data_IF_710572169351
#
_entry.id   IF_710572169351
#
_cell.length_a   1.000
_cell.length_b   1.000
_cell.length_c   1.000
_cell.angle_alpha   90.00
_cell.angle_beta   90.00
_cell.angle_gamma   90.00
#
_symmetry.space_group_name_H-M   'P 1'
#
loop_
_entity.id
_entity.type
_entity.pdbx_description
1 polymer ?
#
# COMPACT_ATOMS: atom_id res chain seq x y z
N UNK A 1 -26.07 9.40 35.53
CA UNK A 1 -24.99 8.44 35.71
C UNK A 1 -25.61 7.33 34.74
N UNK A 2 -25.12 7.68 33.89
CA UNK A 2 -25.35 6.73 32.54
C UNK A 2 -23.75 6.01 32.14
N UNK A 3 -23.74 4.61 32.68
CA UNK A 3 -22.76 3.96 32.26
C UNK A 3 -22.84 3.42 31.10
N UNK A 4 -22.19 4.63 30.31
CA UNK A 4 -21.40 4.34 28.76
C UNK A 4 -20.77 2.87 28.89
N UNK A 5 -21.06 1.87 28.50
CA UNK A 5 -20.19 0.73 28.15
C UNK A 5 -19.28 0.74 27.46
N UNK A 6 -18.08 1.38 27.86
CA UNK A 6 -16.51 0.88 26.66
C UNK A 6 -16.58 -0.72 26.18
N UNK A 7 -17.09 -0.95 25.48
CA UNK A 7 -16.52 -2.19 24.50
C UNK A 7 -14.72 -2.47 25.05
N UNK A 8 -14.10 -3.20 25.01
CA UNK A 8 -12.80 -3.63 25.09
C UNK A 8 -12.92 -4.52 23.84
N UNK A 9 -11.87 -3.97 22.41
CA UNK A 9 -12.08 -4.73 21.56
C UNK A 9 -10.58 -5.33 21.48
N UNK A 10 -10.23 -6.83 21.39
CA UNK A 10 -8.70 -6.99 21.84
C UNK A 10 -8.73 -7.66 20.39
N UNK A 11 -7.72 -6.86 19.50
CA UNK A 11 -6.70 -7.43 18.33
C UNK A 11 -5.59 -8.18 18.60
N UNK A 12 -5.83 -9.18 18.30
CA UNK A 12 -4.69 -9.95 18.21
C UNK A 12 -4.23 -9.71 16.55
N UNK A 13 -3.17 -9.56 16.40
CA UNK A 13 -2.19 -9.68 15.07
C UNK A 13 -2.37 -10.55 14.10
N UNK A 14 -3.30 -11.17 13.66
CA UNK A 14 -2.83 -11.92 12.58
C UNK A 14 -2.46 -11.93 11.56
N UNK A 15 -1.57 -12.66 11.37
CA UNK A 15 -0.76 -12.69 9.79
C UNK A 15 -1.98 -12.64 8.50
N UNK A 16 -1.71 -11.53 7.92
CA UNK A 16 -2.60 -11.82 6.36
C UNK A 16 -2.45 -12.84 5.92
N UNK A 17 -3.84 -13.16 5.15
CA UNK A 17 -3.55 -14.65 4.24
C UNK A 17 -3.47 -14.29 3.21
N UNK A 18 -2.65 -14.93 2.69
CA UNK A 18 -1.52 -15.06 1.08
C UNK A 18 -2.62 -15.93 0.59
N UNK A 19 -3.30 -15.13 -0.05
CA UNK A 19 -4.03 -15.38 -1.76
C UNK A 19 -3.17 -15.91 -2.73
N UNK A 20 -2.69 -16.91 -2.72
CA UNK A 20 -2.21 -17.42 -3.61
C UNK A 20 -2.51 -17.93 -5.30
N UNK A 21 -2.24 -16.79 -6.40
CA UNK A 21 -3.32 -17.05 -7.76
C UNK A 21 -2.30 -18.05 -8.41
N UNK A 22 -3.33 -19.30 -8.87
CA UNK A 22 -2.04 -19.93 -9.97
C UNK A 22 -2.58 -20.04 -11.33
N UNK A 23 -1.96 -19.50 -11.87
CA UNK A 23 -2.08 -19.22 -13.38
C UNK A 23 -1.54 -20.40 -14.04
N UNK A 24 -2.33 -21.58 -15.02
CA UNK A 24 -2.19 -22.28 -15.83
C UNK A 24 -2.78 -22.02 -17.14
N UNK A 25 -1.40 -21.61 -17.63
CA UNK A 25 -1.58 -21.47 -19.01
C UNK A 25 -1.31 -22.54 -20.09
N UNK A 26 -2.01 -22.95 -20.96
CA UNK A 26 -2.01 -24.05 -21.75
C UNK A 26 -1.09 -24.01 -23.05
N UNK A 27 -0.35 -24.50 -23.69
CA UNK A 27 0.16 -23.95 -25.17
C UNK A 27 0.52 -25.03 -25.70
N UNK A 28 -0.28 -25.83 -26.83
CA UNK A 28 0.30 -27.00 -27.60
C UNK A 28 1.10 -26.46 -28.81
N UNK A 29 2.16 -26.96 -29.39
CA UNK A 29 3.12 -26.45 -30.48
C UNK A 29 3.65 -27.34 -31.07
N UNK A 30 3.50 -28.44 -31.77
CA UNK A 30 4.60 -28.93 -32.51
C UNK A 30 4.80 -28.40 -33.75
N UNK A 31 6.04 -28.50 -34.49
CA UNK A 31 6.71 -28.16 -35.38
C UNK A 31 8.22 -28.92 -35.24
N UNK A 32 7.68 -29.67 -36.33
CA UNK A 32 8.76 -30.80 -36.92
C UNK A 32 8.86 -30.96 -38.44
N UNK A 33 9.89 -30.23 -38.81
CA UNK A 33 10.39 -30.60 -40.68
C UNK A 33 10.81 -29.67 -41.51
N UNK A 34 12.18 -29.00 -41.18
CA UNK A 34 13.09 -28.30 -42.03
C UNK A 34 13.68 -29.73 -43.47
N UNK A 35 13.72 -29.94 -44.67
CA UNK A 35 14.55 -30.83 -45.65
C UNK A 35 15.42 -30.46 -46.77
N UNK A 36 16.50 -30.46 -46.40
CA UNK A 36 17.31 -30.27 -47.40
C UNK A 36 17.00 -30.94 -49.36
N UNK A 37 17.08 -29.84 -49.66
CA UNK A 37 17.73 -30.23 -51.35
C UNK A 37 18.68 -28.96 -52.16
N UNK A 38 20.08 -29.40 -52.15
CA UNK A 38 20.76 -28.44 -53.57
C UNK A 38 20.53 -28.84 -54.55
N UNK A 39 20.31 -28.31 -55.91
CA UNK A 39 21.75 -28.56 -56.71
C UNK A 39 22.54 -27.43 -57.19
N UNK A 40 24.23 -27.49 -57.13
CA UNK A 40 25.65 -27.23 -58.55
C UNK A 40 24.97 -26.39 -59.29
N UNK A 41 25.94 -25.35 -59.59
CA UNK A 41 26.65 -25.47 -60.71
C UNK A 41 28.04 -24.27 -60.67
N UNK A 42 28.92 -25.14 -61.09
CA UNK A 42 30.10 -24.53 -61.84
C UNK A 42 30.22 -23.44 -61.92
N UNK A 43 31.07 -22.31 -62.51
CA UNK A 43 32.10 -21.72 -63.81
C UNK A 43 32.77 -20.20 -63.31
N UNK A 44 33.87 -20.52 -63.11
CA UNK A 44 34.59 -19.52 -63.15
C UNK A 44 35.63 -19.57 -64.35
N UNK A 45 36.18 -18.51 -65.10
CA UNK A 45 36.74 -16.89 -64.64
C UNK A 45 36.92 -16.29 -65.27
N UNK A 46 37.12 -15.14 -64.88
CA UNK A 46 37.89 -13.96 -65.05
C UNK A 46 37.29 -12.40 -65.89
N UNK A 47 37.05 -11.28 -65.41
CA UNK A 47 38.38 -9.90 -65.84
C UNK A 47 38.20 -8.54 -64.66
N UNK A 48 39.26 -8.17 -64.78
CA UNK A 48 39.73 -7.29 -63.56
C UNK A 48 38.58 -6.02 -63.61
N UNK A 49 38.06 -5.34 -62.22
CA UNK A 49 39.25 -4.03 -62.22
C UNK A 49 37.86 -3.50 -60.81
N UNK A 50 39.23 -3.18 -59.52
CA UNK A 50 38.46 -1.59 -58.84
C UNK A 50 37.64 -1.78 -57.81
N UNK A 51 37.89 -2.00 -56.74
CA UNK A 51 36.79 -1.59 -55.53
C UNK A 51 38.36 -1.29 -53.78
N UNK A 52 37.91 -0.12 -53.79
CA UNK A 52 38.22 -0.16 -52.33
C UNK A 52 38.77 -0.76 -50.81
N UNK A 53 39.21 -0.82 -50.09
CA UNK A 53 39.67 -1.79 -49.35
C UNK A 53 38.71 -0.61 -48.13
N UNK A 54 37.78 -0.75 -47.49
CA UNK A 54 36.26 -0.27 -46.82
C UNK A 54 36.74 -1.42 -45.68
N UNK A 55 37.93 -1.81 -44.83
CA UNK A 55 38.20 -2.72 -43.42
C UNK A 55 36.61 -1.94 -42.75
N UNK A 56 35.55 -2.20 -42.89
CA UNK A 56 34.05 -2.13 -41.50
C UNK A 56 34.79 -3.47 -40.82
N UNK A 57 35.58 -2.90 -39.24
CA UNK A 57 35.28 -3.53 -38.11
C UNK A 57 34.20 -3.01 -37.53
N UNK A 58 32.85 -3.37 -37.67
CA UNK A 58 32.19 -3.25 -36.89
C UNK A 58 32.14 -3.92 -35.54
N UNK A 59 32.67 -2.81 -34.81
CA UNK A 59 32.37 -3.70 -33.06
C UNK A 59 31.10 -3.22 -32.66
N UNK A 60 29.79 -3.97 -32.72
CA UNK A 60 28.77 -3.84 -32.37
C UNK A 60 29.05 -3.72 -30.82
N UNK A 61 29.26 -2.66 -30.38
CA UNK A 61 29.29 -2.59 -29.15
C UNK A 61 27.90 -2.37 -28.67
N UNK A 62 27.03 -3.19 -28.52
CA UNK A 62 25.85 -3.11 -28.47
C UNK A 62 26.27 -2.73 -26.44
N UNK A 63 26.34 -1.48 -26.61
CA UNK A 63 26.25 -0.87 -24.99
C UNK A 63 24.13 -1.16 -24.26
N UNK A 64 23.96 -2.40 -24.38
CA UNK A 64 22.69 -2.53 -23.63
C UNK A 64 23.01 -1.65 -22.84
N UNK A 65 22.18 -0.44 -22.26
CA UNK A 65 22.25 0.65 -21.59
C UNK A 65 20.74 -0.44 -20.42
N UNK A 66 21.60 -0.93 -19.49
CA UNK A 66 20.44 -1.37 -18.68
C UNK A 66 20.52 -0.08 -17.99
N UNK A 67 19.75 1.05 -18.14
CA UNK A 67 18.37 1.74 -17.26
C UNK A 67 17.85 0.90 -16.32
N UNK A 68 19.24 0.45 -15.20
CA UNK A 68 18.56 -0.50 -14.19
C UNK A 68 17.38 1.07 -13.22
N UNK A 69 16.05 0.76 -13.33
CA UNK A 69 15.27 1.73 -13.10
C UNK A 69 15.28 2.25 -11.84
N UNK A 70 15.50 2.87 -11.02
CA UNK A 70 15.26 3.01 -9.80
C UNK A 70 14.06 2.36 -9.17
N UNK A 71 13.63 1.87 -8.40
CA UNK A 71 13.08 1.14 -7.90
C UNK A 71 12.23 1.69 -6.28
N UNK A 72 10.57 1.91 -6.06
CA UNK A 72 10.11 2.48 -5.10
C UNK A 72 9.47 0.94 -4.53
N UNK A 73 8.99 1.33 -3.12
CA UNK A 73 7.65 0.27 -3.03
C UNK A 73 6.45 0.64 -2.79
N UNK A 74 5.91 0.01 -2.74
CA UNK A 74 3.90 1.00 -2.93
C UNK A 74 3.19 -0.14 -2.39
N UNK A 75 2.50 -0.02 -1.24
CA UNK A 75 1.54 -0.90 -0.68
C UNK A 75 -0.04 0.11 -0.29
N UNK A 76 -1.37 -0.58 -0.59
CA UNK A 76 -2.34 -0.04 -0.37
C UNK A 76 -3.22 -0.94 0.94
N UNK A 77 -3.53 0.31 1.28
CA UNK A 77 -4.47 -0.05 2.66
C UNK A 77 -6.18 0.91 2.09
N UNK A 78 -6.82 0.35 2.15
CA UNK A 78 -8.33 0.15 2.10
C UNK A 78 -9.21 0.47 3.54
N UNK A 79 -8.77 2.09 4.11
CA UNK A 79 -9.61 2.69 5.13
C UNK A 79 -10.97 3.23 4.85
N UNK A 80 -11.60 3.40 3.73
CA UNK A 80 -12.89 4.16 3.24
C UNK A 80 -13.70 3.04 3.57
N UNK A 81 -14.77 4.07 5.00
CA UNK A 81 -15.89 2.76 5.56
C UNK A 81 -17.05 2.40 5.21
N UNK A 82 -17.53 3.10 3.91
CA UNK A 82 -18.78 3.07 2.71
C UNK A 82 -18.08 2.54 1.18
N UNK A 83 -17.18 2.17 1.17
CA UNK A 83 -16.96 1.40 0.03
C UNK A 83 -16.88 0.23 0.33
N UNK A 84 -17.29 -0.27 -1.02
CA UNK A 84 -17.33 -1.87 -1.00
C UNK A 84 -15.91 -2.05 -1.22
N UNK A 85 -15.74 -3.60 -1.47
CA UNK A 85 -14.00 -4.09 -1.63
C UNK A 85 -13.84 -3.58 -3.27
N UNK A 86 -12.36 -3.14 -2.88
CA UNK A 86 -11.80 -2.61 -4.31
C UNK A 86 -11.10 -3.44 -4.88
N UNK A 87 -10.90 -2.96 -6.10
CA UNK A 87 -9.56 -3.63 -6.90
C UNK A 87 -8.76 -2.17 -7.48
N UNK A 88 -7.37 -2.21 -7.34
CA UNK A 88 -6.60 -1.33 -7.38
C UNK A 88 -5.85 -1.72 -8.80
N UNK A 89 -5.48 -0.84 -9.61
CA UNK A 89 -4.98 -0.63 -11.09
C UNK A 89 -3.66 0.42 -10.73
N UNK A 90 -2.73 0.05 -11.31
CA UNK A 90 -1.42 0.64 -11.59
C UNK A 90 -1.13 0.62 -13.55
N UNK A 91 -1.07 2.37 -13.69
CA UNK A 91 -0.84 1.96 -15.15
C UNK A 91 -2.15 1.22 -16.21
N UNK A 92 -3.11 1.43 -15.85
CA UNK A 92 -4.29 -0.07 -16.02
C UNK A 92 -4.03 -1.30 -15.72
N UNK A 93 -3.18 -1.45 -15.01
CA UNK A 93 -2.69 -3.09 -14.85
C UNK A 93 -3.40 -3.44 -13.35
N UNK A 94 -4.55 -4.28 -13.28
CA UNK A 94 -4.80 -5.07 -12.02
C UNK A 94 -3.76 -5.23 -11.17
N UNK A 95 -3.50 -4.76 -9.84
CA UNK A 95 -2.02 -5.25 -9.27
C UNK A 95 -2.80 -6.10 -7.64
N UNK A 96 -4.13 -5.51 -7.21
CA UNK A 96 -4.71 -5.97 -6.23
C UNK A 96 -6.15 -5.96 -6.47
N UNK A 97 -6.97 -7.31 -6.47
CA UNK A 97 -8.49 -7.74 -6.76
C UNK A 97 -9.17 -7.70 -5.26
N UNK A 98 -10.38 -7.47 -5.03
CA UNK A 98 -11.06 -7.70 -4.15
C UNK A 98 -10.61 -7.51 -2.84
N UNK A 99 -9.97 -6.21 -2.67
CA UNK A 99 -9.18 -5.98 -1.14
C UNK A 99 -10.85 -5.18 -0.63
N UNK A 100 -10.71 -5.98 1.18
CA UNK A 100 -11.78 -5.48 1.73
C UNK A 100 -11.79 -4.01 2.86
N UNK A 101 -12.60 -3.44 3.10
CA UNK A 101 -12.23 -2.64 4.33
C UNK A 101 -11.49 -2.93 5.50
N UNK A 102 -10.40 -2.52 5.71
CA UNK A 102 -9.39 -2.80 6.93
C UNK A 102 -8.48 -3.61 6.52
N UNK A 103 -8.08 -4.11 5.16
CA UNK A 103 -7.17 -4.80 4.88
C UNK A 103 -5.93 -4.05 4.12
N UNK A 104 -4.84 -3.97 4.41
CA UNK A 104 -3.31 -3.86 4.23
C UNK A 104 -2.99 -4.65 2.69
N UNK A 105 -1.92 -4.29 2.02
CA UNK A 105 -1.57 -5.38 1.34
C UNK A 105 -0.25 -5.03 1.67
N UNK A 106 0.54 -6.37 0.81
CA UNK A 106 2.04 -6.06 0.61
C UNK A 106 2.89 -5.47 0.26
N UNK A 107 3.79 -4.89 0.50
CA UNK A 107 4.92 -4.50 -1.02
C UNK A 107 4.76 -4.87 -2.26
N UNK A 108 4.37 -4.12 -3.36
CA UNK A 108 4.90 -4.18 -4.57
C UNK A 108 5.77 -3.44 -5.14
N UNK A 109 7.32 -3.61 -5.59
CA UNK A 109 8.26 -3.33 -6.06
C UNK A 109 7.58 -2.59 -7.70
N UNK A 110 7.74 -1.31 -7.84
CA UNK A 110 7.19 -0.72 -8.93
C UNK A 110 9.02 0.57 -9.72
N UNK A 111 8.84 0.31 -10.45
CA UNK A 111 10.00 1.92 -11.26
C UNK A 111 9.44 3.37 -10.16
N UNK A 112 10.32 4.03 -10.06
CA UNK A 112 10.39 5.60 -9.43
C UNK A 112 9.94 6.55 -10.40
N UNK A 113 8.63 6.43 -10.90
CA UNK A 113 8.05 7.55 -11.72
C UNK A 113 6.86 7.96 -11.14
N UNK A 114 6.25 8.78 -11.79
CA UNK A 114 4.60 9.51 -11.50
C UNK A 114 4.12 7.87 -12.71
N UNK A 115 2.71 7.33 -11.18
CA UNK A 115 2.01 6.34 -11.25
C UNK A 115 0.75 6.69 -12.01
N UNK A 116 -0.27 6.03 -12.65
CA UNK A 116 -1.69 6.27 -12.64
C UNK A 116 -2.20 5.40 -12.15
N UNK A 117 -2.68 5.46 -10.85
CA UNK A 117 -3.31 4.97 -9.86
C UNK A 117 -4.74 5.25 -10.34
N UNK A 118 -5.48 3.73 -10.18
CA UNK A 118 -6.79 3.66 -10.18
C UNK A 118 -7.94 3.04 -9.25
N UNK A 119 -8.59 3.12 -8.65
CA UNK A 119 -9.47 2.20 -7.99
C UNK A 119 -10.88 2.46 -8.35
N UNK A 120 -11.34 1.13 -8.38
CA UNK A 120 -12.55 0.65 -8.67
C UNK A 120 -13.63 -0.59 -7.67
N UNK A 121 -14.87 -0.13 -7.85
CA UNK A 121 -15.17 -1.48 -6.83
C UNK A 121 -15.07 -2.58 -7.22
N UNK A 122 -14.85 -3.56 -6.79
CA UNK A 122 -14.23 -5.49 -7.02
C UNK A 122 -14.97 -6.11 -8.00
N UNK A 123 -14.98 -6.27 -9.01
CA UNK A 123 -15.48 -7.15 -10.28
C UNK A 123 -15.97 -6.00 -11.19
N UNK A 124 -15.84 -4.60 -10.92
CA UNK A 124 -16.43 -3.67 -11.79
C UNK A 124 -16.06 -2.19 -12.24
N UNK A 125 -14.69 -2.37 -13.14
CA UNK A 125 -13.92 -1.90 -13.35
C UNK A 125 -14.65 -0.63 -14.43
N UNK A 126 -15.82 -0.29 -14.32
CA UNK A 126 -16.71 0.84 -15.33
C UNK A 126 -16.95 1.72 -13.65
N UNK A 127 -16.95 1.30 -12.85
CA UNK A 127 -17.41 1.78 -11.61
C UNK A 127 -15.70 2.52 -10.58
N UNK A 128 -15.45 3.03 -11.25
CA UNK A 128 -13.85 3.66 -10.90
C UNK A 128 -14.32 4.82 -9.92
N UNK A 129 -13.76 4.98 -8.70
CA UNK A 129 -14.31 6.08 -7.39
C UNK A 129 -12.75 6.69 -6.74
N UNK A 130 -11.76 6.83 -7.57
CA UNK A 130 -10.84 7.45 -7.89
C UNK A 130 -9.97 7.34 -9.16
N UNK A 131 -9.20 8.00 -10.29
CA UNK A 131 -8.18 8.01 -10.89
C UNK A 131 -7.48 9.08 -10.48
N UNK A 132 -6.35 8.74 -10.39
CA UNK A 132 -5.00 10.04 -11.05
C UNK A 132 -3.80 9.64 -10.40
N UNK A 133 -2.55 10.32 -10.87
CA UNK A 133 -1.35 10.41 -10.65
C UNK A 133 -1.03 10.15 -8.55
N UNK A 134 -0.27 9.20 -8.88
CA UNK A 134 1.01 9.28 -7.41
C UNK A 134 2.01 9.06 -8.14
N UNK A 135 3.46 10.16 -7.21
CA UNK A 135 4.52 9.88 -7.51
C UNK A 135 5.35 9.16 -6.15
N UNK A 136 5.91 8.57 -6.82
CA UNK A 136 7.09 7.76 -5.91
C UNK A 136 8.47 8.31 -6.36
N UNK A 137 9.52 7.98 -5.40
CA UNK A 137 10.68 8.15 -5.14
C UNK A 137 11.19 7.03 -5.35
N UNK A 138 12.44 6.85 -5.83
CA UNK A 138 13.62 6.04 -5.83
C UNK A 138 14.13 5.50 -4.50
N UNK A 139 13.89 4.37 -4.01
CA UNK A 139 14.41 3.70 -2.51
C UNK A 139 13.51 4.15 -1.33
N UNK A 140 12.38 4.66 -1.78
CA UNK A 140 11.44 5.05 -0.54
C UNK A 140 10.31 3.72 -0.65
N UNK A 141 9.54 4.02 0.41
CA UNK A 141 8.25 3.04 0.40
C UNK A 141 7.09 3.65 0.86
N UNK A 142 6.10 3.62 0.42
CA UNK A 142 5.14 3.81 0.57
C UNK A 142 3.75 3.32 0.37
N UNK A 143 2.92 4.00 1.57
CA UNK A 143 1.60 3.15 2.04
C UNK A 143 0.93 4.60 1.31
N UNK A 144 -0.30 4.04 0.37
CA UNK A 144 -1.73 4.55 -0.18
C UNK A 144 -2.78 4.26 0.46
N UNK A 145 -2.82 4.81 1.06
CA UNK A 145 -4.28 4.32 2.07
C UNK A 145 -5.66 5.57 1.14
N UNK A 146 -6.68 4.34 1.18
CA UNK A 146 -7.72 4.86 0.49
C UNK A 146 -8.78 5.34 1.27
N UNK A 147 -9.03 6.26 2.16
CA UNK A 147 -9.49 6.85 3.36
C UNK A 147 -10.98 7.88 2.77
N UNK A 148 -11.85 8.20 3.68
CA UNK A 148 -13.48 9.17 3.12
C UNK A 148 -13.87 8.45 2.86
N UNK A 149 -14.96 8.80 2.27
CA UNK A 149 -16.42 8.33 1.84
C UNK A 149 -16.82 8.74 0.30
N UNK A 150 -17.66 7.36 -0.18
CA UNK A 150 -18.52 8.10 -1.31
C UNK A 150 -19.94 8.35 -1.23
N UNK A 151 -20.07 9.45 -1.76
CA UNK A 151 -21.38 9.50 -2.44
C UNK A 151 -21.41 11.44 -1.65
N UNK A 152 -22.44 11.86 -2.39
CA UNK A 152 -22.52 13.59 -2.19
C UNK A 152 -22.72 14.08 -0.80
N UNK A 153 -22.94 13.42 0.00
CA UNK A 153 -23.08 13.71 1.34
C UNK A 153 -21.97 13.24 2.11
N UNK A 154 -20.89 12.87 1.98
CA UNK A 154 -19.76 12.29 2.45
C UNK A 154 -18.97 13.38 3.61
N UNK A 155 -18.76 13.28 4.70
CA UNK A 155 -18.38 14.09 5.83
C UNK A 155 -16.73 14.19 5.19
N UNK A 156 -16.44 13.52 5.06
CA UNK A 156 -14.98 13.65 4.08
C UNK A 156 -15.20 12.50 2.65
N UNK A 157 -14.90 13.68 1.57
CA UNK A 157 -14.49 12.63 0.59
C UNK A 157 -13.81 11.81 0.23
N UNK A 158 -14.09 10.81 -0.71
CA UNK A 158 -12.70 9.51 -0.74
C UNK A 158 -11.96 10.39 -1.59
N UNK A 159 -11.00 9.69 -0.86
CA UNK A 159 -9.15 10.84 -1.30
C UNK A 159 -8.17 9.47 -0.76
N UNK A 160 -7.11 9.11 -2.06
CA UNK A 160 -5.86 8.13 -1.86
C UNK A 160 -5.12 9.42 -1.06
N UNK A 161 -4.41 9.08 0.36
CA UNK A 161 -3.42 9.56 1.28
C UNK A 161 -2.37 8.42 1.45
N UNK A 162 -1.41 9.47 0.34
CA UNK A 162 -0.04 8.46 -0.02
C UNK A 162 0.76 9.60 1.27
N UNK A 163 1.07 8.09 2.10
CA UNK A 163 2.39 8.43 3.19
C UNK A 163 3.56 7.68 3.07
N UNK A 164 4.85 8.35 3.53
CA UNK A 164 6.20 7.74 3.29
C UNK A 164 6.41 6.99 4.47
N UNK A 165 6.77 6.14 4.07
CA UNK A 165 6.83 4.70 5.67
C UNK A 165 8.35 4.58 5.53
N UNK A 166 8.50 5.04 7.20
CA UNK A 166 10.05 4.88 7.60
C UNK A 166 9.92 3.74 8.18
N UNK A 167 10.28 2.42 7.77
CA UNK A 167 10.80 1.14 7.47
C UNK A 167 12.67 1.23 8.04
N UNK A 168 13.01 2.30 8.19
CA UNK A 168 14.74 2.10 8.94
C UNK A 168 14.51 1.81 10.27
N UNK A 169 15.71 0.79 10.64
CA UNK A 169 15.62 0.07 11.73
C UNK A 169 15.40 0.61 12.81
N UNK A 170 15.00 -0.42 13.54
CA UNK A 170 14.66 0.37 15.16
C UNK A 170 15.72 -0.30 16.33
N UNK A 171 15.92 -0.05 17.51
CA UNK A 171 16.71 -0.99 18.54
C UNK A 171 15.66 -1.92 18.90
N UNK A 172 16.46 -2.90 19.20
CA UNK A 172 15.57 -4.36 19.62
C UNK A 172 14.67 -4.46 20.62
N UNK A 173 14.85 -3.60 21.12
CA UNK A 173 14.13 -3.87 22.44
C UNK A 173 13.11 -2.18 22.26
N UNK A 174 12.69 -1.54 21.13
CA UNK A 174 11.96 -0.94 21.00
C UNK A 174 11.10 -1.21 19.34
N UNK A 175 10.01 -0.45 19.11
CA UNK A 175 9.11 -0.39 18.18
C UNK A 175 8.85 0.90 17.91
N UNK A 176 8.37 0.68 16.38
CA UNK A 176 8.27 1.77 15.83
C UNK A 176 6.43 1.90 15.33
N UNK A 177 5.72 3.24 16.00
CA UNK A 177 4.29 3.18 15.34
C UNK A 177 4.01 4.15 14.51
N UNK A 178 3.32 4.32 13.50
CA UNK A 178 2.56 5.06 12.84
C UNK A 178 0.97 5.52 13.27
N UNK A 179 0.46 6.34 13.86
CA UNK A 179 -0.89 6.56 13.99
C UNK A 179 -1.08 7.27 12.90
N UNK A 180 -2.44 6.55 11.92
CA UNK A 180 -3.33 7.81 11.22
C UNK A 180 -4.44 7.64 11.49
N UNK A 181 -4.96 9.31 11.27
CA UNK A 181 -6.59 9.69 11.75
C UNK A 181 -7.20 8.78 10.23
N UNK A 182 -8.10 8.08 10.37
CA UNK A 182 -8.67 7.83 8.44
C UNK A 182 -10.39 7.64 9.22
N UNK A 183 -10.79 8.11 10.28
CA UNK A 183 -12.34 7.79 10.13
C UNK A 183 -12.83 9.57 9.96
N UNK A 184 -13.95 9.16 9.32
CA UNK A 184 -14.26 10.66 8.90
C UNK A 184 -15.20 11.04 9.83
N UNK A 185 -15.76 10.86 10.67
CA UNK A 185 -17.37 11.32 10.89
C UNK A 185 -16.30 11.98 12.88
N UNK A 186 -14.96 11.31 13.41
CA UNK A 186 -14.14 11.79 14.27
C UNK A 186 -13.39 12.68 13.86
N UNK A 187 -13.89 14.10 15.15
CA UNK A 187 -12.93 15.01 14.96
C UNK A 187 -11.51 15.16 15.44
N UNK A 188 -10.66 15.65 15.56
CA UNK A 188 -9.37 15.12 15.87
C UNK A 188 -9.07 14.63 17.58
N UNK A 189 -8.50 13.55 17.17
CA UNK A 189 -8.25 13.12 18.16
C UNK A 189 -6.62 13.00 18.96
N UNK A 190 -6.65 12.66 20.50
CA UNK A 190 -5.30 12.30 21.21
C UNK A 190 -5.50 10.58 21.50
N UNK A 191 -4.21 10.11 21.00
CA UNK A 191 -3.83 8.93 21.43
C UNK A 191 -2.95 8.73 22.68
N UNK A 192 -3.57 7.79 23.61
CA UNK A 192 -3.09 7.84 24.89
C UNK A 192 -2.39 6.14 25.22
N UNK A 193 -1.56 5.80 25.85
CA UNK A 193 -1.50 4.68 26.78
C UNK A 193 -1.48 4.82 28.54
N UNK A 194 -1.17 3.37 28.94
CA UNK A 194 -1.31 3.63 30.14
C UNK A 194 -2.21 4.16 30.92
N UNK A 195 -3.40 4.22 30.68
CA UNK A 195 -4.48 4.98 30.84
C UNK A 195 -4.60 6.49 31.30
N UNK A 196 -3.82 6.89 30.40
CA UNK A 196 -3.70 8.09 29.65
C UNK A 196 -2.38 9.11 30.31
N UNK A 197 -1.99 8.08 31.12
CA UNK A 197 -0.31 8.88 31.46
C UNK A 197 0.72 8.73 30.88
N UNK A 198 0.40 8.59 29.56
CA UNK A 198 1.94 8.34 28.40
C UNK A 198 0.49 9.40 27.23
N UNK A 199 1.03 9.93 26.48
CA UNK A 199 0.73 10.49 25.37
C UNK A 199 1.26 10.25 24.28
N UNK A 200 1.27 9.42 23.33
CA UNK A 200 1.77 8.97 21.82
C UNK A 200 1.56 10.39 21.02
N UNK A 201 0.12 10.62 20.82
CA UNK A 201 0.17 11.46 19.74
C UNK A 201 -0.93 12.62 20.39
N UNK A 202 -0.95 14.00 20.03
CA UNK A 202 -1.86 15.02 20.87
C UNK A 202 -2.45 15.85 19.39
N UNK A 203 -3.64 16.03 19.08
CA UNK A 203 -4.47 16.81 18.34
C UNK A 203 -4.37 16.40 16.72
N UNK A 204 -3.92 14.86 16.32
CA UNK A 204 -4.34 14.45 15.58
C UNK A 204 -5.66 14.22 14.59
N UNK A 205 -5.42 15.39 13.48
CA UNK A 205 -6.07 15.97 12.78
C UNK A 205 -6.90 14.53 11.52
N UNK A 206 -8.01 14.51 10.92
CA UNK A 206 -8.50 13.47 9.91
C UNK A 206 -7.11 13.46 8.95
N UNK A 207 -6.69 13.09 8.32
CA UNK A 207 -5.51 12.45 7.24
C UNK A 207 -4.07 12.77 7.60
N UNK A 208 -3.83 13.67 9.02
CA UNK A 208 -2.75 13.45 9.85
C UNK A 208 -2.02 12.22 10.14
N UNK A 209 -0.78 12.19 10.18
CA UNK A 209 -0.31 11.22 10.58
C UNK A 209 1.09 11.52 11.19
N UNK A 210 1.78 10.20 12.29
CA UNK A 210 2.93 10.93 13.02
C UNK A 210 3.27 9.47 13.47
N UNK A 211 5.03 9.61 13.91
CA UNK A 211 5.48 8.36 14.36
C UNK A 211 5.77 8.32 15.65
N UNK A 212 6.01 7.53 16.36
CA UNK A 212 6.21 7.41 18.00
C UNK A 212 7.67 6.10 17.99
N UNK A 213 8.48 6.40 18.98
CA UNK A 213 9.26 4.92 19.63
C UNK A 213 8.84 4.58 20.69
N UNK A 214 8.53 3.67 20.85
CA UNK A 214 8.30 3.19 22.20
C UNK A 214 9.02 1.71 22.76
N UNK A 215 8.72 0.97 23.68
CA UNK A 215 9.24 -0.16 24.36
C UNK A 215 8.29 -0.91 23.89
N UNK A 216 9.08 -2.21 23.19
CA UNK A 216 8.30 -3.19 23.11
C UNK A 216 7.63 -3.62 24.56
N UNK A 217 6.33 -4.46 23.76
CA UNK A 217 4.97 -4.54 24.51
C UNK A 217 4.01 -4.45 24.05
N UNK A 218 2.87 -4.85 25.10
CA UNK A 218 1.27 -4.62 25.05
C UNK A 218 1.27 -3.84 26.18
N UNK A 219 0.45 -2.89 25.07
CA UNK A 219 -0.20 -1.41 25.44
C UNK A 219 -1.94 -1.55 25.06
N UNK A 220 -2.42 -0.93 26.16
CA UNK A 220 -3.47 -0.48 26.43
C UNK A 220 -3.91 0.99 25.26
N UNK A 221 -4.09 1.19 24.57
CA UNK A 221 -4.13 2.40 23.64
C UNK A 221 -5.65 3.19 23.51
N UNK A 222 -5.60 4.52 23.82
CA UNK A 222 -6.96 5.39 24.37
C UNK A 222 -7.05 5.80 23.01
N UNK A 223 -8.27 6.16 22.46
CA UNK A 223 -8.54 7.18 21.84
C UNK A 223 -9.29 8.02 22.57
N UNK A 224 -8.95 9.33 22.78
CA UNK A 224 -9.24 10.54 23.14
C UNK A 224 -9.81 11.77 22.06
N UNK A 225 -11.18 12.24 22.44
CA UNK A 225 -11.04 13.81 21.99
C UNK A 225 -10.14 14.55 22.03
N UNK A 226 -9.60 15.10 21.12
CA UNK A 226 -8.98 16.38 21.55
C UNK A 226 -8.88 17.05 22.40
N UNK A 227 -8.13 17.48 23.37
CA UNK A 227 -8.34 18.81 24.25
C UNK A 227 -6.74 19.35 24.56
N UNK A 228 -6.58 20.32 24.82
CA UNK A 228 -5.35 21.01 25.26
C UNK A 228 -4.33 20.19 26.49
N UNK A 229 -5.40 19.66 27.15
CA UNK A 229 -4.15 18.89 28.14
C UNK A 229 -4.56 17.35 27.89
N UNK A 230 -4.42 16.51 26.42
CA UNK A 230 -5.13 15.15 26.60
C UNK A 230 -5.68 14.05 27.65
N UNK A 231 -6.71 14.84 28.02
CA UNK A 231 -7.66 14.24 29.18
C UNK A 231 -8.96 14.22 28.47
N UNK A 232 -9.53 14.30 27.84
CA UNK A 232 -10.49 14.46 26.52
C UNK A 232 -11.37 12.80 27.26
N UNK A 233 -12.29 12.62 27.32
CA UNK A 233 -13.45 11.00 26.74
C UNK A 233 -12.39 10.61 26.64
N UNK A 234 -12.26 9.65 26.83
CA UNK A 234 -11.79 7.92 25.81
C UNK A 234 -13.35 7.54 25.00
N UNK A 235 -13.08 7.73 23.77
CA UNK A 235 -14.18 7.21 22.86
C UNK A 235 -14.03 5.98 22.48
N UNK A 236 -12.73 5.14 22.54
CA UNK A 236 -12.46 3.61 22.09
C UNK A 236 -10.66 3.85 22.90
N UNK A 237 -10.94 1.86 23.45
CA UNK A 237 -9.82 1.78 23.92
C UNK A 237 -9.34 0.33 23.04
N UNK A 238 -8.07 0.07 23.20
CA UNK A 238 -7.52 -1.09 21.63
C UNK A 238 -6.74 -1.73 22.70
N UNK A 239 -6.41 -3.21 22.92
CA UNK A 239 -5.12 -3.50 23.45
C UNK A 239 -4.17 -4.22 21.59
N UNK A 240 -2.82 -3.21 22.16
CA UNK A 240 -1.80 -3.18 21.01
C UNK A 240 -0.47 -4.20 20.99
N UNK A 241 -0.05 -5.04 20.67
CA UNK A 241 1.38 -5.48 20.76
C UNK A 241 2.38 -5.37 20.39
N UNK A 242 3.32 -4.78 20.41
CA UNK A 242 4.64 -4.58 19.58
C UNK A 242 5.51 -4.65 20.24
N UNK A 243 5.68 -6.02 19.36
CA UNK A 243 7.41 -6.28 19.11
C UNK A 243 8.49 -5.28 18.42
N UNK A 244 9.57 -5.68 19.85
CA UNK A 244 10.74 -4.99 19.25
C UNK A 244 11.34 -5.46 18.04
N UNK A 245 12.13 -4.09 17.30
CA UNK A 245 12.95 -3.73 16.15
C UNK A 245 11.79 -4.06 15.61
N UNK A 246 10.74 -3.94 15.09
CA UNK A 246 9.25 -4.10 14.17
C UNK A 246 9.05 -2.72 14.48
N UNK A 247 8.19 -2.28 12.82
CA UNK A 247 7.80 -1.13 12.42
C UNK A 247 6.22 -1.05 12.29
N UNK A 248 5.07 -0.31 12.51
CA UNK A 248 3.91 -0.82 12.83
C UNK A 248 3.31 0.70 12.28
N UNK A 249 2.27 0.25 11.68
CA UNK A 249 1.04 1.62 10.89
C UNK A 249 0.18 1.08 11.82
N UNK A 250 -1.02 2.20 12.35
CA UNK A 250 -2.31 1.93 13.08
C UNK A 250 -3.20 3.18 12.23
N UNK A 251 -4.09 2.39 11.74
CA UNK A 251 -5.19 3.75 11.11
C UNK A 251 -6.23 3.15 12.36
N UNK A 252 -6.76 4.46 12.80
CA UNK A 252 -7.99 4.85 13.42
C UNK A 252 -8.96 5.22 12.37
N UNK A 253 -10.01 3.98 11.69
CA UNK A 253 -10.77 4.01 10.87
C UNK A 253 -12.39 3.58 11.18
N UNK A 254 -13.10 3.57 10.04
CA UNK A 254 -14.26 3.30 10.55
C UNK A 254 -15.12 4.66 11.23
N UNK A 255 -16.30 4.19 11.55
CA UNK A 255 -16.94 5.47 12.15
C UNK A 255 -17.81 5.52 13.68
N UNK A 256 -17.16 6.84 14.11
CA UNK A 256 -17.27 7.02 15.18
C UNK A 256 -18.73 7.15 15.94
N UNK A 257 -19.72 6.81 15.13
CA UNK A 257 -21.04 6.95 15.53
C UNK A 257 -21.89 6.04 13.69
N UNK A 258 -21.19 4.89 14.14
CA UNK A 258 -21.92 4.13 12.74
C UNK A 258 -23.37 4.19 12.47
N UNK A 259 -24.84 4.35 13.28
CA UNK A 259 -25.48 4.53 13.77
C UNK A 259 -26.47 5.64 12.99
N UNK A 260 -25.60 6.58 12.59
CA UNK A 260 -26.03 7.75 11.84
C UNK A 260 -25.15 7.76 9.91
N UNK A 261 -24.52 6.81 10.07
CA UNK A 261 -23.49 7.13 8.73
C UNK A 261 -24.31 5.73 7.85
N UNK A 262 -23.78 5.86 6.26
CA UNK A 262 -24.16 5.15 5.11
C UNK A 262 -23.93 3.87 5.56
N UNK A 263 -22.71 3.59 5.96
CA UNK A 263 -22.57 2.12 6.78
C UNK A 263 -22.23 1.69 8.09
N UNK A 264 -22.92 0.47 8.41
CA UNK A 264 -22.25 0.11 9.85
C UNK A 264 -20.65 -0.56 10.19
N UNK A 265 -19.95 0.94 9.92
CA UNK A 265 -18.65 0.15 9.83
C UNK A 265 -18.07 0.74 11.06
N UNK A 266 -18.16 0.05 12.82
CA UNK A 266 -17.78 0.79 13.67
C UNK A 266 -16.36 1.01 13.98
N UNK A 267 -15.99 1.86 14.52
CA UNK A 267 -14.66 2.99 14.93
C UNK A 267 -13.59 1.27 15.40
N UNK A 268 -12.37 1.44 14.54
CA UNK A 268 -11.42 0.60 14.80
C UNK A 268 -9.81 1.19 14.89
N UNK A 269 -8.93 0.60 15.65
CA UNK A 269 -7.56 0.56 15.47
C UNK A 269 -7.25 -0.39 14.82
N UNK A 270 -7.07 0.04 13.21
CA UNK A 270 -6.42 -1.16 12.33
C UNK A 270 -4.83 -1.40 12.40
N UNK A 271 -3.90 -2.41 13.11
CA UNK A 271 -3.02 -2.48 13.28
C UNK A 271 -2.20 -3.23 12.35
N UNK A 272 -1.20 -2.75 11.12
CA UNK A 272 -0.58 -3.21 10.42
C UNK A 272 1.34 -3.45 10.78
N UNK A 273 1.80 -4.93 10.17
CA UNK A 273 3.05 -4.88 10.43
C UNK A 273 3.99 -4.20 9.50
N UNK A 274 4.78 -3.02 9.26
CA UNK A 274 5.10 -2.48 7.88
C UNK A 274 6.88 -3.58 7.42
N UNK A 275 7.66 -3.53 8.81
CA UNK A 275 8.81 -4.06 8.98
C UNK A 275 9.03 -4.50 10.27
N UNK A 276 10.29 -5.83 10.12
CA UNK A 276 10.67 -6.05 10.84
C UNK A 276 12.18 -6.28 10.78
N UNK A 277 13.11 -6.86 12.03
CA UNK A 277 14.64 -6.49 11.51
C UNK A 277 15.49 -7.77 12.34
#
# INVERSE_FOLDING_TARGET
MTDKLTTRRKLLVGIGATSTIALAGCTDGDGNGNGTTEPDTDTEPDTDTDTETDTDTETDTDTETDTDTEQARLRVAHMSPNAPNVDVYVNGDAVLEDVPFGDVSDYLTVPAAEHEIEITAAGDPDTSVFSGPVTVAADTDYTVAAIGELGDDADQPFEPLVLEDDNSAVEGDQSRLRVVHASPDAPAVDVTAAGGDTVLFDGVQYGESGYVEVAAGDYTVEIRGDTDDNDGDVVADFDVSLDGGTVYTAFAAGYLTPDDEPADVPFDLLVGQDSTQ
#
